data_IF_566236650915
#
_entry.id   IF_566236650915
#
_cell.length_a   1.000
_cell.length_b   1.000
_cell.length_c   1.000
_cell.angle_alpha   90.00
_cell.angle_beta   90.00
_cell.angle_gamma   90.00
#
_symmetry.space_group_name_H-M   'P 1'
#
loop_
_entity.id
_entity.type
_entity.pdbx_description
1 polymer ?
#
# COMPACT_ATOMS: atom_id res chain seq x y z
N UNK A 1 13.53 11.40 -9.52
CA UNK A 1 13.56 11.30 -7.94
C UNK A 1 12.76 10.46 -7.54
N UNK A 2 12.84 9.50 -6.70
CA UNK A 2 11.75 8.91 -5.81
C UNK A 2 11.92 9.47 -4.76
N UNK A 3 10.87 9.67 -4.30
CA UNK A 3 10.53 10.64 -3.14
C UNK A 3 9.68 9.85 -1.95
N UNK A 4 10.04 9.69 -0.92
CA UNK A 4 9.16 9.21 0.34
C UNK A 4 10.51 7.74 0.38
N UNK A 5 11.48 7.99 0.54
CA UNK A 5 12.67 6.85 1.57
C UNK A 5 13.04 6.73 2.58
N UNK A 6 12.08 7.67 3.09
CA UNK A 6 12.24 8.16 5.11
C UNK A 6 13.13 8.75 4.94
N UNK A 7 14.38 8.66 6.20
CA UNK A 7 14.64 9.91 6.80
C UNK A 7 15.09 11.39 6.34
N UNK A 8 15.05 11.21 5.46
CA UNK A 8 15.62 12.43 4.68
C UNK A 8 14.56 13.01 3.95
N UNK A 9 13.33 12.89 3.59
CA UNK A 9 12.47 13.03 3.23
C UNK A 9 10.97 12.48 3.30
N UNK A 10 10.51 13.17 4.80
CA UNK A 10 9.45 12.39 4.92
C UNK A 10 7.85 12.88 4.17
N UNK A 11 7.49 11.52 3.69
CA UNK A 11 5.83 11.85 3.15
C UNK A 11 5.30 12.97 3.93
N UNK A 12 4.91 14.09 2.84
CA UNK A 12 4.39 15.32 3.44
C UNK A 12 2.32 14.87 3.49
N UNK A 13 1.94 16.53 3.87
CA UNK A 13 0.48 15.77 4.53
C UNK A 13 -0.57 16.07 2.83
N UNK A 14 0.21 16.82 1.85
CA UNK A 14 0.12 17.28 0.75
C UNK A 14 0.08 15.48 -0.03
N UNK A 15 0.94 15.13 0.09
CA UNK A 15 0.95 13.65 -0.43
C UNK A 15 -0.25 12.74 0.05
N UNK A 16 -0.43 12.81 1.58
CA UNK A 16 -1.50 12.45 2.10
C UNK A 16 -2.81 12.31 1.37
N UNK A 17 -2.62 13.78 1.11
CA UNK A 17 -3.94 14.25 0.82
C UNK A 17 -4.31 13.82 -1.15
N UNK A 18 -3.51 13.48 -1.73
CA UNK A 18 -3.17 13.17 -3.09
C UNK A 18 -3.58 11.60 -3.41
N UNK A 19 -3.03 11.15 -2.21
CA UNK A 19 -3.39 9.39 -1.80
C UNK A 19 -4.48 9.41 -1.61
N UNK A 20 -5.18 9.76 -0.66
CA UNK A 20 -6.50 9.65 0.11
C UNK A 20 -7.61 9.86 -1.68
N UNK A 21 -7.11 11.06 -2.61
CA UNK A 21 -7.99 11.25 -3.90
C UNK A 21 -8.07 10.32 -4.61
N UNK A 22 -6.66 9.69 -5.19
CA UNK A 22 -6.50 8.71 -5.89
C UNK A 22 -7.54 7.18 -5.17
N UNK A 23 -7.21 7.03 -4.05
CA UNK A 23 -7.69 6.10 -3.53
C UNK A 23 -9.39 5.98 -4.20
N UNK A 24 -9.66 7.09 -3.75
CA UNK A 24 -11.43 7.78 -3.70
C UNK A 24 -11.58 7.27 -4.95
N UNK A 25 -11.16 7.91 -5.99
CA UNK A 25 -11.08 7.48 -7.12
C UNK A 25 -11.75 6.60 -8.17
N UNK A 26 -10.46 5.54 -7.61
CA UNK A 26 -9.71 4.32 -8.26
C UNK A 26 -11.24 3.10 -7.26
N UNK A 27 -11.72 3.35 -5.86
CA UNK A 27 -12.42 2.69 -5.22
C UNK A 27 -13.73 3.30 -5.83
N UNK A 28 -13.97 3.80 -6.53
CA UNK A 28 -15.61 4.40 -6.71
C UNK A 28 -15.32 3.74 -8.45
N UNK A 29 -14.40 3.46 -9.03
CA UNK A 29 -14.10 3.20 -10.24
C UNK A 29 -14.11 1.68 -10.78
N UNK A 30 -13.76 1.27 -9.66
CA UNK A 30 -13.83 -0.35 -9.79
C UNK A 30 -13.69 -1.14 -8.27
N UNK A 31 -14.51 -2.22 -8.30
CA UNK A 31 -14.35 -3.16 -7.05
C UNK A 31 -12.69 -3.33 -6.19
N UNK A 32 -12.66 -2.63 -5.62
CA UNK A 32 -10.75 -3.01 -4.93
C UNK A 32 -11.23 -3.46 -3.90
N UNK A 33 -10.49 -4.58 -3.36
CA UNK A 33 -10.73 -5.18 -2.43
C UNK A 33 -9.88 -4.75 -1.44
N UNK A 34 -8.59 -4.67 -1.42
CA UNK A 34 -7.07 -4.45 -0.99
C UNK A 34 -6.24 -3.03 -1.28
N UNK A 35 -5.78 -2.93 0.10
CA UNK A 35 -5.00 -1.23 -0.19
C UNK A 35 -3.97 -1.63 0.69
N UNK A 36 -2.43 -1.77 0.32
CA UNK A 36 -1.23 -2.60 0.39
C UNK A 36 -0.56 -1.20 0.17
N UNK A 37 0.72 -1.18 1.28
CA UNK A 37 1.95 -0.70 1.03
C UNK A 37 2.95 -1.47 0.39
N UNK A 38 3.72 -1.00 -0.19
CA UNK A 38 5.39 -2.16 -1.21
C UNK A 38 5.14 -2.79 -0.20
N UNK A 39 5.92 -2.68 1.23
CA UNK A 39 6.85 -3.73 1.94
C UNK A 39 5.83 -4.80 2.24
N UNK A 40 4.25 -4.84 2.10
CA UNK A 40 3.20 -5.91 2.73
C UNK A 40 3.09 -6.76 1.64
N UNK A 41 3.46 -6.65 0.14
CA UNK A 41 3.09 -7.66 -0.86
C UNK A 41 3.52 -9.10 -0.98
N UNK A 42 4.86 -9.30 0.02
CA UNK A 42 5.47 -10.57 0.05
C UNK A 42 4.53 -11.27 1.46
N UNK A 43 3.35 -10.58 1.86
CA UNK A 43 2.48 -11.31 3.08
C UNK A 43 1.23 -12.05 2.06
N UNK A 44 1.26 -12.03 0.91
CA UNK A 44 0.05 -12.50 -0.52
C UNK A 44 1.21 -13.69 -0.82
N UNK A 45 2.20 -14.23 -0.28
CA UNK A 45 2.84 -15.67 -0.46
C UNK A 45 1.69 -16.82 -0.02
N UNK A 46 1.68 -17.49 -1.27
CA UNK A 46 0.22 -18.49 -0.90
C UNK A 46 -0.89 -18.20 -1.28
N UNK A 47 -1.05 -16.69 -0.95
CA UNK A 47 -2.28 -16.30 -1.41
C UNK A 47 -3.15 -16.50 -2.90
N UNK A 48 -4.49 -17.00 -2.97
CA UNK A 48 -4.94 -17.11 -4.55
C UNK A 48 -4.38 -15.94 -5.63
N UNK A 49 -3.96 -15.06 -4.86
CA UNK A 49 -3.97 -13.56 -5.61
C UNK A 49 -2.29 -13.51 -6.38
N UNK A 50 -1.83 -14.36 -5.30
CA UNK A 50 -0.37 -14.24 -5.47
C UNK A 50 0.82 -15.29 -6.72
N UNK A 51 0.98 -14.49 -7.65
CA UNK A 51 1.45 -15.13 -9.18
C UNK A 51 2.71 -14.44 -9.10
N UNK A 52 3.78 -14.98 -8.63
CA UNK A 52 5.01 -15.35 -8.94
C UNK A 52 5.78 -16.17 -10.31
N UNK A 53 6.35 -15.48 -11.11
CA UNK A 53 7.06 -16.55 -12.05
C UNK A 53 8.44 -16.64 -12.11
N UNK A 54 9.16 -15.37 -11.65
CA UNK A 54 10.42 -15.35 -11.88
C UNK A 54 10.93 -15.08 -10.03
N UNK A 55 11.01 -16.68 -8.84
CA UNK A 55 11.99 -16.11 -7.81
C UNK A 55 13.14 -15.39 -7.45
N UNK A 56 13.83 -15.04 -8.26
CA UNK A 56 14.47 -13.84 -8.15
C UNK A 56 14.75 -12.61 -8.05
N UNK A 57 12.89 -12.26 -8.82
CA UNK A 57 12.83 -11.18 -8.80
C UNK A 57 12.33 -10.08 -7.70
N UNK A 58 12.47 -10.49 -6.38
CA UNK A 58 11.96 -10.01 -4.92
C UNK A 58 12.55 -8.89 -4.93
N UNK A 59 12.10 -7.64 -4.22
CA UNK A 59 12.49 -6.59 -3.89
C UNK A 59 11.96 -6.55 -2.69
N UNK A 60 13.11 -6.28 -1.82
CA UNK A 60 12.96 -5.53 -0.15
C UNK A 60 12.98 -3.99 -0.26
N UNK A 61 11.65 -3.64 0.23
CA UNK A 61 10.96 -2.39 -0.01
C UNK A 61 10.48 -1.64 0.89
N UNK A 62 10.30 -0.52 2.00
CA UNK A 62 10.18 -0.01 2.67
C UNK A 62 8.88 1.02 2.88
N UNK A 63 8.73 1.21 1.51
CA UNK A 63 7.74 2.52 0.74
C UNK A 63 6.57 1.65 1.13
N UNK A 64 5.55 3.22 0.99
CA UNK A 64 5.67 3.90 1.85
C UNK A 64 5.89 4.58 3.19
N UNK A 65 6.13 3.28 4.12
CA UNK A 65 6.47 3.30 5.51
C UNK A 65 4.80 2.83 6.15
N UNK A 66 5.81 2.55 7.23
CA UNK A 66 4.36 1.75 7.80
C UNK A 66 3.03 3.13 8.62
N UNK A 67 4.16 4.06 9.26
CA UNK A 67 2.91 4.91 9.90
C UNK A 67 2.19 5.60 8.45
N UNK A 68 2.67 6.38 7.34
CA UNK A 68 2.07 6.33 6.12
C UNK A 68 1.05 5.97 6.02
N UNK A 69 1.50 4.47 5.61
CA UNK A 69 0.12 3.55 5.25
C UNK A 69 -0.83 3.45 6.47
N UNK A 70 -0.75 3.72 7.89
CA UNK A 70 -1.51 3.38 8.84
C UNK A 70 -2.08 4.82 8.99
N UNK A 71 -1.96 5.98 8.36
CA UNK A 71 -2.52 7.46 8.26
C UNK A 71 -3.56 6.82 7.20
N UNK A 72 -3.23 6.78 5.96
CA UNK A 72 -4.22 6.79 4.89
C UNK A 72 -5.18 5.70 5.25
N UNK A 73 -4.82 4.66 5.43
CA UNK A 73 -5.72 3.64 5.46
C UNK A 73 -6.84 4.56 7.01
N UNK A 74 -6.46 5.17 8.03
CA UNK A 74 -7.44 5.80 8.79
C UNK A 74 -8.57 6.81 8.22
N UNK A 75 -7.51 7.42 7.19
CA UNK A 75 -8.35 8.51 6.47
C UNK A 75 -9.41 7.87 5.29
N UNK A 76 -9.26 6.93 4.95
CA UNK A 76 -10.38 5.96 3.78
C UNK A 76 -10.41 5.00 4.38
N UNK A 77 -11.14 4.76 5.75
CA UNK A 77 -11.53 3.42 6.71
C UNK A 77 -12.92 3.18 5.98
N UNK A 78 -13.46 4.55 5.13
CA UNK A 78 -15.32 4.31 5.14
C UNK A 78 -15.34 3.58 3.91
N UNK A 79 -14.21 3.22 3.35
CA UNK A 79 -13.93 2.11 1.94
C UNK A 79 -13.77 0.68 2.29
N UNK A 80 -13.45 0.62 3.35
CA UNK A 80 -13.45 -0.79 3.82
C UNK A 80 -12.47 -1.77 3.06
N UNK A 81 -11.80 -0.85 2.69
CA UNK A 81 -10.71 -1.65 1.96
C UNK A 81 -9.49 -2.78 2.86
N UNK A 82 -9.08 -3.84 2.33
CA UNK A 82 -8.63 -4.72 3.48
C UNK A 82 -7.24 -4.35 3.43
N UNK A 83 -6.40 -4.77 4.41
CA UNK A 83 -4.73 -4.52 4.87
C UNK A 83 -4.61 -6.20 3.90
N UNK A 84 -2.86 -6.29 4.01
CA UNK A 84 -2.73 -7.54 3.77
C UNK A 84 -3.10 -8.61 4.62
N UNK A 85 -3.41 -10.01 4.08
CA UNK A 85 -3.53 -10.58 4.19
C UNK A 85 -2.53 -11.38 6.22
N UNK A 86 -3.19 -11.44 7.17
CA UNK A 86 -2.17 -11.78 8.00
C UNK A 86 -1.75 -13.33 8.27
N UNK A 87 -0.49 -12.46 8.65
CA UNK A 87 0.86 -13.76 8.91
C UNK A 87 -0.04 -14.60 10.04
N UNK A 88 -0.10 -16.28 9.28
CA UNK A 88 -0.62 -17.36 10.31
C UNK A 88 0.61 -17.31 11.52
#
# INVERSE_FOLDING_TARGET
ENVGNGTDLPLTDAQLASNVAIVRYLSGKYDLEYLIGHYEYTLFEGHDLWKERNKAYRTEKTDPGEDFMQRLRTVVADLKLQGPPSPD
#
